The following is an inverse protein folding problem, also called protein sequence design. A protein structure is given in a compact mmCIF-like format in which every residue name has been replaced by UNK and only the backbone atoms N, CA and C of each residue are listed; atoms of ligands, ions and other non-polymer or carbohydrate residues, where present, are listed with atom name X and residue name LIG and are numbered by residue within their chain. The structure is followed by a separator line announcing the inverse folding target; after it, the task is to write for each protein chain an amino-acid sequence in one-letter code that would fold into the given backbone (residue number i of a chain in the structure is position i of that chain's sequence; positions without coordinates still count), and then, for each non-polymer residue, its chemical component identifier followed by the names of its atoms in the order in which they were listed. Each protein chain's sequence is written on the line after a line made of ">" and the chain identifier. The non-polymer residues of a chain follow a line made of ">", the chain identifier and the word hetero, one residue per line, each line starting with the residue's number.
data_IF_424966826708
#
_entry.id   IF_424966826708
#
_cell.length_a   1.000
_cell.length_b   1.000
_cell.length_c   1.000
_cell.angle_alpha   90.00
_cell.angle_beta   90.00
_cell.angle_gamma   90.00
#
_symmetry.space_group_name_H-M   'P 1'
#
loop_
_entity.id
_entity.type
_entity.pdbx_description
1 polymer ?
#
# COMPACT_ATOMS: atom_id res chain seq x y z
N UNK A 1 -8.90 -19.23 -9.80
CA UNK A 1 -7.60 -18.56 -8.62
C UNK A 1 -8.80 -17.37 -8.85
N UNK A 2 -8.31 -16.97 -7.24
CA UNK A 2 -9.28 -15.04 -6.74
C UNK A 2 -8.44 -14.38 -7.49
N UNK A 3 -9.29 -13.14 -7.99
CA UNK A 3 -8.84 -12.00 -8.73
C UNK A 3 -8.27 -10.96 -7.93
N UNK A 4 -7.62 -10.24 -8.49
CA UNK A 4 -6.91 -8.80 -7.95
C UNK A 4 -8.27 -7.69 -6.59
N UNK A 5 -9.36 -7.92 -7.22
CA UNK A 5 -9.99 -7.55 -6.01
C UNK A 5 -10.28 -8.45 -4.45
N UNK A 6 -11.12 -9.82 -5.36
CA UNK A 6 -10.96 -10.69 -4.60
C UNK A 6 -9.81 -10.42 -3.34
N UNK A 7 -8.03 -10.55 -3.45
CA UNK A 7 -7.24 -10.63 -2.59
C UNK A 7 -7.17 -9.34 -1.91
N UNK A 8 -7.88 -8.36 -2.62
CA UNK A 8 -7.68 -7.09 -1.99
C UNK A 8 -8.76 -6.80 -1.12
N UNK A 9 -10.00 -7.29 -1.14
CA UNK A 9 -11.44 -7.51 -0.36
C UNK A 9 -10.97 -8.37 1.03
N UNK A 10 -10.26 -9.51 0.94
CA UNK A 10 -9.68 -10.09 2.29
C UNK A 10 -9.00 -9.25 3.22
N UNK A 11 -7.86 -8.70 2.49
CA UNK A 11 -7.12 -8.37 3.28
C UNK A 11 -7.70 -6.79 3.70
N UNK A 12 -8.48 -6.00 3.38
CA UNK A 12 -9.63 -4.95 3.90
C UNK A 12 -9.97 -5.43 5.18
N UNK A 13 -11.10 -6.75 5.04
CA UNK A 13 -11.77 -7.84 5.68
C UNK A 13 -11.04 -7.65 7.23
N UNK A 14 -10.13 -8.36 6.92
CA UNK A 14 -8.94 -9.28 8.07
C UNK A 14 -8.28 -7.84 9.09
N UNK A 15 -9.29 -6.51 8.51
CA UNK A 15 -8.22 -5.49 9.08
C UNK A 15 -6.90 -5.67 9.50
N UNK A 16 -5.83 -5.72 7.89
CA UNK A 16 -4.61 -5.71 7.88
C UNK A 16 -4.18 -4.21 7.26
N UNK A 17 -3.42 -3.61 8.13
CA UNK A 17 -2.98 -1.81 8.51
C UNK A 17 -1.83 -1.75 7.50
N UNK A 18 -2.50 -0.43 6.87
CA UNK A 18 -1.76 0.12 5.80
C UNK A 18 -0.86 1.16 6.62
N UNK A 19 0.45 1.68 5.63
CA UNK A 19 1.36 2.81 5.55
C UNK A 19 0.83 3.86 5.77
N UNK A 20 0.59 5.04 6.37
CA UNK A 20 -0.20 6.73 6.11
C UNK A 20 0.79 7.01 5.43
N UNK A 21 1.93 6.68 5.45
CA UNK A 21 2.80 7.21 4.18
C UNK A 21 2.66 6.77 3.05
N UNK A 22 1.71 5.43 2.46
CA UNK A 22 2.17 4.96 1.55
C UNK A 22 1.08 5.69 0.39
N UNK A 23 1.61 5.63 -0.71
CA UNK A 23 0.31 6.75 -1.65
C UNK A 23 0.21 6.07 -3.04
N UNK A 24 -0.62 5.59 -3.82
CA UNK A 24 -0.58 5.64 -5.65
C UNK A 24 -1.94 6.46 -5.92
N UNK A 25 -2.26 6.89 -7.07
CA UNK A 25 -2.88 7.89 -7.80
C UNK A 25 -4.38 6.79 -7.20
N UNK A 26 -4.51 5.87 -7.31
CA UNK A 26 -5.94 5.33 -6.92
C UNK A 26 -6.51 5.91 -5.30
N UNK A 27 -5.55 5.72 -4.59
CA UNK A 27 -5.85 6.31 -2.98
C UNK A 27 -5.83 7.59 -2.84
N UNK A 28 -6.07 8.55 -3.89
CA UNK A 28 -6.89 9.78 -4.53
C UNK A 28 -7.71 9.99 -5.59
N UNK A 29 -8.09 9.10 -5.63
CA UNK A 29 -9.22 8.84 -6.82
C UNK A 29 -10.12 8.44 -6.44
N UNK A 30 -9.88 7.05 -6.07
CA UNK A 30 -11.20 5.98 -5.54
C UNK A 30 -11.10 5.78 -3.82
N UNK A 31 -10.32 6.90 -3.09
CA UNK A 31 -10.56 6.70 -1.27
C UNK A 31 -9.68 5.78 -1.00
N UNK A 32 -9.86 5.72 0.27
CA UNK A 32 -8.48 5.47 1.01
C UNK A 32 -8.67 3.12 0.92
N UNK A 33 -9.89 2.90 0.72
CA UNK A 33 -9.83 1.43 0.47
C UNK A 33 -9.90 0.79 -1.01
N UNK A 34 -9.52 1.78 -1.57
CA UNK A 34 -9.30 1.14 -3.31
C UNK A 34 -8.59 -0.14 -3.12
N UNK A 35 -8.30 -1.01 -3.80
CA UNK A 35 -7.81 -2.44 -3.79
C UNK A 35 -6.19 -2.05 -3.77
N UNK A 36 -5.80 -0.99 -4.84
CA UNK A 36 -4.20 -0.45 -4.73
C UNK A 36 -3.68 -0.60 -3.31
N UNK A 37 -4.37 -0.19 -2.65
CA UNK A 37 -3.82 0.15 -0.95
C UNK A 37 -3.59 -1.31 -0.27
N UNK A 38 -3.85 -2.63 -0.82
CA UNK A 38 -3.72 -3.47 -0.30
C UNK A 38 -2.88 -4.66 -1.06
N UNK A 39 -2.94 -4.07 -2.27
CA UNK A 39 -1.99 -5.27 -3.47
C UNK A 39 -1.71 -4.20 -4.52
N UNK A 40 -0.54 -4.59 -5.05
CA UNK A 40 0.03 -4.11 -6.22
C UNK A 40 -0.43 -4.39 -7.47
N UNK A 41 -1.28 -3.26 -7.90
CA UNK A 41 -1.93 -3.53 -9.13
C UNK A 41 -0.64 -3.48 -10.31
N UNK A 42 -0.52 -3.78 -11.36
CA UNK A 42 0.08 -3.80 -12.50
C UNK A 42 0.64 -2.24 -12.82
N UNK A 43 -0.34 -1.65 -13.11
CA UNK A 43 -0.30 -0.24 -13.62
C UNK A 43 -0.29 1.03 -12.44
N UNK A 44 -0.58 0.61 -11.21
CA UNK A 44 0.33 1.20 -10.29
C UNK A 44 1.46 1.87 -9.83
N UNK A 45 1.93 3.44 -9.46
CA UNK A 45 2.94 3.43 -9.17
C UNK A 45 2.76 4.04 -7.72
N UNK A 46 3.51 3.79 -6.77
CA UNK A 46 4.08 3.85 -5.28
C UNK A 46 4.72 4.60 -5.07
N UNK A 47 4.37 5.45 -4.14
CA UNK A 47 5.47 6.72 -3.22
C UNK A 47 4.94 6.92 -2.03
N UNK A 48 6.55 6.75 -1.12
CA UNK A 48 6.04 6.90 0.19
C UNK A 48 6.26 8.62 0.39
N UNK A 49 5.43 9.26 1.05
CA UNK A 49 5.51 10.30 1.69
C UNK A 49 6.09 10.87 2.43
N UNK A 50 7.27 10.25 2.98
CA UNK A 50 8.19 10.23 4.36
C UNK A 50 9.41 10.72 3.34
N UNK A 51 9.79 9.50 2.61
CA UNK A 51 10.88 10.16 1.72
C UNK A 51 10.69 10.46 0.16
N UNK A 52 10.08 10.83 -0.51
CA UNK A 52 9.01 11.73 -1.44
C UNK A 52 9.83 10.82 -2.70
N UNK A 53 10.08 9.76 -2.49
CA UNK A 53 10.81 8.57 -3.76
C UNK A 53 9.83 7.31 -3.87
N UNK A 54 9.58 6.25 -4.40
CA UNK A 54 9.44 4.88 -4.68
C UNK A 54 10.45 3.75 -3.90
N UNK A 55 11.16 4.73 -2.75
CA UNK A 55 11.66 3.55 -1.80
C UNK A 55 11.61 4.47 -0.38
N UNK A 56 11.57 3.26 0.94
CA UNK A 56 11.31 4.04 2.10
C UNK A 56 13.08 4.47 2.62
N UNK A 57 13.28 4.61 3.75
CA UNK A 57 14.02 5.04 4.41
C UNK A 57 15.30 4.04 4.34
N UNK A 58 14.59 2.73 4.51
CA UNK A 58 15.37 1.42 4.06
C UNK A 58 16.18 1.38 2.68
N UNK A 59 15.65 2.17 1.91
CA UNK A 59 15.89 1.73 0.55
C UNK A 59 15.02 0.69 -0.02
N UNK A 60 14.41 0.13 0.43
CA UNK A 60 13.02 -1.04 0.17
C UNK A 60 11.77 -0.36 -0.61
N UNK A 61 11.67 -0.72 -1.47
CA UNK A 61 10.10 -0.73 -2.14
C UNK A 61 9.26 -0.20 -1.35
N UNK A 62 8.43 0.75 -1.47
CA UNK A 62 7.07 1.39 -1.01
C UNK A 62 5.87 0.74 -1.48
N UNK A 63 5.42 -0.70 -1.61
CA UNK A 63 4.29 -0.99 -2.50
C UNK A 63 3.81 -2.04 -1.22
N UNK A 64 2.42 -2.07 -1.11
CA UNK A 64 1.33 -2.55 0.26
C UNK A 64 2.13 -3.92 0.17
N UNK A 65 2.96 -4.58 -0.50
CA UNK A 65 3.21 -5.94 0.27
C UNK A 65 4.47 -6.22 1.33
N UNK A 66 5.27 -4.77 0.41
CA UNK A 66 6.45 -4.47 1.52
C UNK A 66 6.39 -3.45 2.33
N UNK A 67 5.11 -2.69 2.62
CA UNK A 67 4.81 -1.75 3.31
C UNK A 67 4.25 -1.66 4.09
N UNK A 68 4.89 -2.79 5.09
CA UNK A 68 3.69 -3.64 6.27
C UNK A 68 4.32 -3.58 7.34
N UNK A 69 3.56 -3.77 8.40
CA UNK A 69 3.83 -3.99 9.93
C UNK A 69 5.43 -4.45 9.80
N UNK A 70 6.38 -4.22 10.74
CA UNK A 70 7.50 -4.59 11.08
C UNK A 70 8.64 -3.70 10.46
N UNK A 71 8.49 -2.96 9.65
CA UNK A 71 9.66 -2.30 8.84
C UNK A 71 9.61 -1.04 10.38
N UNK A 72 10.45 -0.42 10.45
CA UNK A 72 11.23 0.47 11.74
C UNK A 72 10.44 1.77 11.18
N UNK A 73 9.77 2.01 9.88
CA UNK A 73 8.96 3.66 9.98
C UNK A 73 7.67 3.71 9.49
N UNK A 74 7.18 1.83 9.47
CA UNK A 74 5.38 1.95 9.62
C UNK A 74 4.92 2.37 10.31
N UNK A 75 4.00 3.31 9.85
CA UNK A 75 2.81 3.93 11.03
C UNK A 75 1.94 3.86 10.06
N UNK A 76 1.04 3.07 11.26
CA UNK A 76 -0.58 2.53 10.65
C UNK A 76 -1.58 3.73 10.50
N UNK A 77 -2.35 3.34 9.79
CA UNK A 77 -3.51 4.13 9.44
C UNK A 77 -5.14 3.55 9.46
#
# INVERSE_FOLDING_TARGET
>A
MPTFDDHSRRLLESGTLVCRYLRTKALHVYGQDTPDAFVTSRSSHYACLRTQGVTGPDQALCVPEQCQPGRACFEPR
#
